data_IF_272701652483
#
_entry.id   IF_272701652483
#
_cell.length_a   1.000
_cell.length_b   1.000
_cell.length_c   1.000
_cell.angle_alpha   90.00
_cell.angle_beta   90.00
_cell.angle_gamma   90.00
#
_symmetry.space_group_name_H-M   'P 1'
#
loop_
_entity.id
_entity.type
_entity.pdbx_description
1 polymer ?
#
# COMPACT_ATOMS: atom_id res chain seq x y z
N UNK A 1 8.25 3.53 72.41
CA UNK A 1 7.73 2.59 71.37
C UNK A 1 7.13 2.86 70.53
N UNK A 2 6.16 3.92 70.55
CA UNK A 2 5.24 3.94 69.08
C UNK A 2 5.49 4.82 68.24
N UNK A 3 6.31 5.90 68.24
CA UNK A 3 6.74 6.86 67.08
C UNK A 3 7.64 6.17 66.45
N UNK A 4 8.22 5.15 66.66
CA UNK A 4 9.07 4.30 66.12
C UNK A 4 8.24 3.38 65.17
N UNK A 5 6.88 3.14 65.59
CA UNK A 5 6.22 1.81 64.54
C UNK A 5 5.20 2.85 63.24
N UNK A 6 5.56 4.35 64.28
CA UNK A 6 4.09 5.14 63.12
C UNK A 6 5.66 5.53 61.91
N UNK A 7 6.86 5.91 61.95
CA UNK A 7 7.21 6.39 61.37
C UNK A 7 8.06 5.02 60.33
N UNK A 8 7.74 3.67 60.72
CA UNK A 8 8.36 2.54 59.64
C UNK A 8 7.25 2.71 58.91
N UNK A 9 6.03 2.47 59.08
CA UNK A 9 5.10 2.93 58.78
C UNK A 9 4.79 3.90 57.56
N UNK A 10 5.07 4.92 57.89
CA UNK A 10 4.98 6.18 56.72
C UNK A 10 6.03 5.96 55.77
N UNK A 11 7.43 5.35 56.25
CA UNK A 11 8.18 5.17 55.28
C UNK A 11 8.19 4.30 54.04
N UNK A 12 7.69 3.11 54.55
CA UNK A 12 6.53 1.59 53.45
C UNK A 12 5.66 1.93 52.86
N UNK A 13 4.67 3.23 53.71
CA UNK A 13 3.98 3.39 52.49
C UNK A 13 4.46 4.55 51.02
N UNK A 14 5.80 5.15 51.23
CA UNK A 14 6.22 6.41 50.81
C UNK A 14 6.99 5.33 49.85
N UNK A 15 7.54 4.47 50.08
CA UNK A 15 8.15 3.24 49.06
C UNK A 15 7.55 2.98 48.12
N UNK A 16 6.20 2.10 48.72
CA UNK A 16 5.45 1.40 47.89
C UNK A 16 4.33 2.59 46.89
N UNK A 17 4.25 3.83 47.32
CA UNK A 17 3.61 4.83 46.22
C UNK A 17 4.76 5.47 45.11
N UNK A 18 6.37 5.40 45.72
CA UNK A 18 6.90 5.22 44.45
C UNK A 18 7.37 4.00 43.80
N UNK A 19 7.40 3.25 44.14
CA UNK A 19 7.23 1.98 43.10
C UNK A 19 5.60 1.86 42.42
N UNK A 20 4.95 2.35 42.74
CA UNK A 20 3.79 2.43 41.81
C UNK A 20 3.91 3.71 40.85
N UNK A 21 4.52 4.99 41.20
CA UNK A 21 5.01 6.11 40.34
C UNK A 21 5.52 5.61 39.06
N UNK A 22 6.91 4.30 39.59
CA UNK A 22 7.58 3.62 38.65
C UNK A 22 7.15 2.77 37.51
N UNK A 23 5.65 2.20 37.81
CA UNK A 23 5.63 1.62 36.92
C UNK A 23 4.74 2.13 35.65
N UNK A 24 5.68 2.61 34.73
CA UNK A 24 5.45 3.04 33.25
C UNK A 24 3.91 2.36 32.93
N UNK A 25 2.86 2.90 32.58
CA UNK A 25 1.69 2.37 31.75
C UNK A 25 2.22 1.38 30.93
N UNK A 26 2.19 0.49 29.85
CA UNK A 26 1.91 -0.08 28.57
C UNK A 26 1.84 1.26 28.30
N UNK A 27 2.88 1.29 27.54
CA UNK A 27 2.42 2.57 26.11
C UNK A 27 1.19 1.93 25.02
N UNK A 28 0.46 2.73 24.97
CA UNK A 28 -0.16 2.15 24.67
C UNK A 28 0.10 1.92 22.92
N UNK A 29 -0.13 0.77 22.17
CA UNK A 29 0.41 1.03 20.79
C UNK A 29 0.05 1.88 19.56
N UNK A 30 1.03 2.59 19.09
CA UNK A 30 0.69 3.79 18.39
C UNK A 30 -0.40 3.39 17.19
N UNK A 31 -1.27 3.58 17.33
CA UNK A 31 -2.39 2.97 16.16
C UNK A 31 -1.82 3.37 14.85
N UNK A 32 -1.63 3.11 14.10
CA UNK A 32 -1.10 2.55 12.38
C UNK A 32 -2.24 2.45 11.40
N UNK A 33 -2.27 3.08 10.50
CA UNK A 33 -3.15 3.18 9.51
C UNK A 33 -2.48 2.91 7.74
N UNK A 34 -2.89 2.04 7.13
CA UNK A 34 -3.04 1.80 5.45
C UNK A 34 -3.44 3.17 5.36
N UNK A 35 -1.66 3.27 4.76
CA UNK A 35 -1.83 4.80 3.90
C UNK A 35 -1.25 4.65 2.58
N UNK A 36 -0.31 4.06 2.42
CA UNK A 36 0.83 3.38 0.77
C UNK A 36 0.26 1.66 0.51
N UNK A 37 -0.53 1.72 -0.38
CA UNK A 37 -0.65 0.40 -1.00
C UNK A 37 0.76 -0.47 -1.66
N UNK A 38 0.81 -2.01 -1.71
CA UNK A 38 1.49 -2.40 -2.07
C UNK A 38 2.84 -2.25 -3.46
N UNK A 39 1.56 -2.05 -4.37
CA UNK A 39 2.09 -1.37 -5.60
C UNK A 39 2.55 -0.11 -5.92
N UNK A 40 2.26 1.01 -4.94
CA UNK A 40 2.95 1.90 -4.59
C UNK A 40 4.78 2.07 -4.28
N UNK A 41 4.49 1.01 -3.29
CA UNK A 41 5.45 0.57 -2.71
C UNK A 41 7.03 0.19 -3.53
N UNK A 42 6.17 -0.74 -4.37
CA UNK A 42 6.53 -1.94 -5.28
C UNK A 42 7.98 -0.90 -5.92
N UNK A 43 7.14 -0.42 -7.09
CA UNK A 43 7.74 0.67 -7.63
C UNK A 43 8.73 1.94 -7.10
N UNK A 44 8.36 2.22 -5.93
CA UNK A 44 9.49 2.87 -5.01
C UNK A 44 11.03 2.17 -5.14
N UNK A 45 11.07 0.70 -4.39
CA UNK A 45 11.87 -0.23 -4.46
C UNK A 45 12.47 -0.52 -5.51
N UNK A 46 11.78 -0.76 -6.63
CA UNK A 46 12.07 -0.85 -7.79
C UNK A 46 12.99 0.85 -8.23
N UNK A 47 12.28 2.13 -8.57
CA UNK A 47 13.42 3.01 -8.67
C UNK A 47 14.32 2.79 -7.84
N UNK A 48 14.21 2.93 -6.50
CA UNK A 48 15.45 2.93 -5.79
C UNK A 48 16.84 1.65 -6.48
N UNK A 49 16.35 0.55 -6.43
CA UNK A 49 17.16 -0.51 -7.12
C UNK A 49 17.92 -0.27 -8.28
N UNK A 50 17.06 0.55 -9.21
CA UNK A 50 17.32 1.11 -10.88
C UNK A 50 18.18 1.88 -10.35
N UNK A 51 17.89 3.00 -9.57
CA UNK A 51 18.83 4.31 -9.74
C UNK A 51 20.04 3.99 -8.88
N UNK A 52 20.43 3.03 -7.92
CA UNK A 52 21.87 2.63 -7.09
C UNK A 52 22.32 1.62 -8.07
N UNK A 53 21.58 0.99 -9.23
CA UNK A 53 22.34 -0.19 -10.12
C UNK A 53 22.48 1.30 -11.29
N UNK A 54 21.99 1.59 -11.66
CA UNK A 54 22.82 3.54 -12.66
C UNK A 54 24.22 3.45 -12.03
N UNK A 55 23.65 4.37 -10.96
CA UNK A 55 24.93 4.70 -9.85
C UNK A 55 26.12 4.02 -9.82
N UNK A 56 26.30 2.42 -9.26
CA UNK A 56 26.95 1.55 -9.83
C UNK A 56 28.14 1.28 -10.77
N UNK A 57 26.97 1.39 -11.91
CA UNK A 57 27.65 1.13 -13.05
C UNK A 57 28.06 2.24 -13.81
N UNK A 58 27.61 3.97 -13.56
CA UNK A 58 28.21 5.02 -13.38
C UNK A 58 29.57 5.15 -13.50
N UNK A 59 29.45 5.22 -11.82
CA UNK A 59 30.83 5.01 -10.93
C UNK A 59 31.57 4.14 -12.13
N UNK A 60 31.78 2.85 -12.18
CA UNK A 60 32.44 2.42 -12.73
C UNK A 60 33.16 2.43 -14.37
N UNK A 61 32.34 3.57 -14.70
CA UNK A 61 32.79 3.95 -16.32
C UNK A 61 33.69 5.25 -16.00
N UNK A 62 33.12 5.90 -15.58
CA UNK A 62 33.60 7.36 -15.05
C UNK A 62 34.91 6.97 -14.19
N UNK A 63 35.55 6.38 -13.60
CA UNK A 63 36.49 5.75 -13.37
C UNK A 63 37.36 4.96 -13.39
N UNK A 64 37.87 5.03 -14.25
CA UNK A 64 39.07 4.09 -15.32
C UNK A 64 40.36 3.87 -14.43
N UNK A 65 40.54 4.85 -13.47
CA UNK A 65 41.53 4.60 -12.40
C UNK A 65 41.42 3.82 -11.26
N UNK A 66 40.42 2.85 -11.24
CA UNK A 66 39.86 1.99 -10.53
C UNK A 66 39.31 0.92 -11.40
N UNK A 67 39.98 0.25 -11.95
CA UNK A 67 39.91 -0.06 -12.84
C UNK A 67 39.76 -2.01 -12.82
N UNK A 68 39.32 -1.93 -11.09
CA UNK A 68 39.06 -3.37 -10.79
C UNK A 68 37.68 -3.82 -10.97
N UNK A 69 36.55 -2.71 -11.27
CA UNK A 69 35.56 -3.58 -12.15
C UNK A 69 35.41 -3.93 -13.53
N UNK A 70 35.81 -3.16 -14.44
CA UNK A 70 35.80 -3.88 -16.03
C UNK A 70 36.43 -5.05 -15.84
N UNK A 71 37.83 -5.13 -14.93
CA UNK A 71 38.75 -6.67 -15.53
C UNK A 71 38.12 -7.49 -14.72
N UNK A 72 37.19 -7.40 -13.45
CA UNK A 72 36.72 -8.15 -12.72
C UNK A 72 35.38 -8.79 -13.51
N UNK A 73 34.35 -7.98 -14.29
CA UNK A 73 33.50 -8.31 -14.67
C UNK A 73 33.29 -8.83 -16.19
N UNK A 74 34.38 -9.17 -17.29
CA UNK A 74 34.49 -9.15 -18.17
C UNK A 74 35.17 -8.14 -19.67
N UNK A 75 35.59 -6.83 -19.04
CA UNK A 75 35.96 -5.89 -19.94
C UNK A 75 34.89 -4.89 -20.23
N UNK A 76 35.57 -4.13 -20.66
CA UNK A 76 34.99 -2.38 -21.00
C UNK A 76 33.42 -3.02 -22.04
N UNK A 77 33.77 -3.79 -23.14
CA UNK A 77 32.47 -4.21 -23.91
C UNK A 77 31.30 -4.71 -23.24
N UNK A 78 31.33 -5.32 -21.96
CA UNK A 78 30.16 -5.42 -21.02
C UNK A 78 29.74 -4.67 -19.91
N UNK A 79 30.62 -3.73 -19.96
CA UNK A 79 30.50 -2.57 -18.93
C UNK A 79 29.48 -1.44 -19.29
N UNK A 80 29.63 -1.29 -20.88
CA UNK A 80 28.96 -0.53 -21.93
C UNK A 80 27.68 -1.10 -21.95
N UNK A 81 27.58 -2.92 -22.07
CA UNK A 81 26.29 -3.36 -22.40
C UNK A 81 25.19 -3.24 -20.70
N UNK A 82 26.13 -3.10 -20.17
CA UNK A 82 25.42 -2.98 -18.66
C UNK A 82 25.09 -1.56 -17.92
N UNK A 83 25.95 -0.90 -18.81
CA UNK A 83 25.68 0.11 -18.61
C UNK A 83 24.09 1.19 -19.58
N UNK A 84 24.44 0.72 -20.85
CA UNK A 84 22.72 0.97 -21.64
C UNK A 84 21.67 0.24 -21.26
N UNK A 85 21.63 -0.98 -20.35
CA UNK A 85 20.84 -1.74 -20.20
C UNK A 85 20.00 -0.94 -18.47
N UNK A 86 21.33 -0.32 -17.58
CA UNK A 86 21.03 0.44 -16.11
C UNK A 86 20.18 1.41 -17.09
N UNK A 87 20.35 2.35 -18.38
CA UNK A 87 19.50 3.59 -18.42
C UNK A 87 18.76 3.26 -18.36
N UNK A 88 18.09 2.19 -19.68
CA UNK A 88 16.93 1.66 -19.94
C UNK A 88 16.32 1.35 -18.47
N UNK A 89 16.54 0.51 -17.94
CA UNK A 89 16.06 0.36 -16.93
C UNK A 89 16.14 1.19 -15.71
N UNK A 90 16.80 2.14 -15.56
CA UNK A 90 16.37 3.59 -15.00
C UNK A 90 15.07 4.36 -15.25
N UNK A 91 15.18 4.85 -16.73
CA UNK A 91 14.00 5.51 -17.62
C UNK A 91 12.83 4.39 -16.92
N UNK A 92 12.90 3.59 -17.22
CA UNK A 92 11.49 2.66 -17.54
C UNK A 92 10.86 2.94 -16.05
N UNK A 93 12.06 2.87 -14.79
CA UNK A 93 11.59 3.02 -13.20
C UNK A 93 11.20 4.43 -12.87
N UNK A 94 12.02 5.26 -13.44
CA UNK A 94 11.95 6.90 -13.46
C UNK A 94 10.10 7.03 -13.94
N UNK A 95 9.84 6.81 -14.99
CA UNK A 95 8.58 7.17 -15.93
C UNK A 95 7.42 6.45 -14.56
N UNK A 96 7.64 4.83 -14.42
CA UNK A 96 6.63 4.36 -13.59
C UNK A 96 6.76 4.83 -11.71
N UNK A 97 7.73 5.58 -11.42
CA UNK A 97 7.93 5.89 -10.56
C UNK A 97 7.18 7.82 -9.96
N UNK A 98 7.83 8.15 -10.67
CA UNK A 98 7.35 10.16 -10.42
C UNK A 98 6.20 10.22 -11.76
N UNK A 99 6.46 9.44 -12.82
CA UNK A 99 5.47 9.36 -13.83
C UNK A 99 3.75 9.87 -13.31
N UNK A 100 3.81 8.40 -12.77
CA UNK A 100 2.66 8.41 -12.13
C UNK A 100 2.03 9.05 -11.05
N UNK A 101 2.89 9.89 -10.30
CA UNK A 101 2.96 10.86 -9.20
C UNK A 101 2.46 12.24 -10.09
N UNK A 102 3.00 12.69 -11.17
CA UNK A 102 2.95 13.73 -11.74
C UNK A 102 1.30 14.68 -11.41
N UNK A 103 0.31 13.99 -12.18
CA UNK A 103 -1.25 14.19 -12.00
C UNK A 103 -1.44 15.14 -10.66
N UNK A 104 -0.75 14.07 -9.49
CA UNK A 104 -0.99 14.95 -7.87
C UNK A 104 0.13 15.95 -7.52
N UNK A 105 0.83 15.68 -7.71
CA UNK A 105 2.61 17.05 -7.71
C UNK A 105 1.99 18.32 -8.98
N UNK A 106 1.30 18.41 -9.82
CA UNK A 106 1.26 18.95 -10.60
C UNK A 106 -0.02 20.00 -10.01
N UNK A 107 -1.07 19.62 -8.93
CA UNK A 107 -2.07 20.27 -8.69
C UNK A 107 -1.57 21.18 -7.16
N UNK A 108 -1.12 22.33 -7.11
CA UNK A 108 -1.06 22.64 -6.27
C UNK A 108 -2.20 23.40 -5.39
N UNK A 109 -2.13 23.62 -4.30
CA UNK A 109 -2.73 24.12 -3.14
C UNK A 109 -2.19 25.20 -2.49
N UNK A 110 -3.22 26.19 -1.55
CA UNK A 110 -2.75 27.47 -0.86
C UNK A 110 -1.67 27.05 0.22
N UNK A 111 -2.22 25.59 0.59
CA UNK A 111 -0.94 24.87 1.46
C UNK A 111 0.56 24.27 1.08
N UNK A 112 0.29 24.16 -0.15
CA UNK A 112 1.26 24.03 -0.26
C UNK A 112 2.41 25.54 -0.71
N UNK A 113 2.24 25.98 -0.87
CA UNK A 113 2.78 27.88 -0.82
C UNK A 113 3.09 28.36 0.24
N UNK A 114 2.15 28.11 1.35
CA UNK A 114 2.35 28.26 3.01
C UNK A 114 3.80 27.38 3.29
N UNK A 115 3.72 26.13 2.89
CA UNK A 115 4.71 24.96 3.30
C UNK A 115 5.93 25.39 2.69
N UNK A 116 5.95 25.96 1.23
CA UNK A 116 7.13 26.76 0.83
C UNK A 116 7.53 27.88 1.55
N UNK A 117 7.21 28.74 1.78
CA UNK A 117 7.65 29.69 2.85
C UNK A 117 7.95 29.64 4.12
N UNK A 118 8.03 28.66 4.86
CA UNK A 118 7.99 27.91 5.88
C UNK A 118 9.32 27.33 5.56
N UNK A 119 9.71 26.58 4.35
CA UNK A 119 10.81 25.53 4.07
C UNK A 119 10.59 24.62 4.95
N UNK A 120 9.55 23.99 5.27
CA UNK A 120 8.62 22.58 5.82
C UNK A 120 8.61 22.51 7.30
N UNK A 121 8.84 23.67 7.63
CA UNK A 121 9.29 23.90 9.12
C UNK A 121 10.46 23.38 9.53
N UNK A 122 11.73 22.79 8.16
CA UNK A 122 12.98 23.05 8.62
C UNK A 122 14.03 24.01 9.34
N UNK A 123 13.59 25.39 8.99
CA UNK A 123 14.50 26.65 9.06
C UNK A 123 14.18 26.73 10.75
N UNK A 124 13.33 26.27 11.13
CA UNK A 124 13.40 26.53 12.47
C UNK A 124 13.49 25.60 13.37
N UNK A 125 13.63 25.59 14.52
CA UNK A 125 14.02 24.10 15.40
C UNK A 125 12.37 23.63 15.84
N UNK A 126 11.74 24.96 16.32
CA UNK A 126 10.13 24.95 16.82
C UNK A 126 9.53 25.27 16.32
N UNK A 127 9.85 25.53 15.09
CA UNK A 127 8.29 25.94 13.91
C UNK A 127 7.22 24.98 13.85
N UNK A 128 5.98 25.17 14.21
CA UNK A 128 4.90 24.13 13.65
C UNK A 128 5.31 23.27 12.21
N UNK A 129 4.98 22.43 12.05
CA UNK A 129 5.10 21.68 10.26
C UNK A 129 3.98 22.65 9.42
N UNK A 130 4.32 22.94 8.43
CA UNK A 130 3.33 23.54 7.83
C UNK A 130 2.25 22.31 7.45
N UNK A 131 0.90 22.18 7.09
CA UNK A 131 -0.27 21.07 6.77
C UNK A 131 0.37 21.11 5.30
N UNK A 132 0.03 19.43 4.99
CA UNK A 132 0.17 19.12 3.71
C UNK A 132 -0.72 18.27 3.37
N UNK A 133 -1.29 17.78 2.28
CA UNK A 133 -1.58 16.32 1.80
C UNK A 133 -0.86 15.23 1.85
N UNK A 134 -1.62 14.49 0.79
CA UNK A 134 -0.77 13.33 0.49
C UNK A 134 0.84 13.78 0.18
N UNK A 135 1.03 14.56 -0.99
CA UNK A 135 2.14 14.91 -1.11
C UNK A 135 2.76 16.57 -0.29
N UNK A 136 3.68 16.77 0.35
CA UNK A 136 3.99 18.03 0.73
C UNK A 136 4.65 18.66 -0.86
N UNK A 137 4.67 20.35 -0.71
CA UNK A 137 5.42 20.95 -1.95
C UNK A 137 6.86 20.86 -2.35
N UNK A 138 7.76 20.07 -1.34
CA UNK A 138 9.11 19.72 -1.18
C UNK A 138 8.88 18.59 -1.95
N UNK A 139 8.08 17.28 -1.87
CA UNK A 139 8.39 15.93 -2.71
C UNK A 139 7.50 16.62 -3.85
N UNK A 140 6.66 17.33 -4.19
CA UNK A 140 6.46 17.78 -5.60
C UNK A 140 7.01 18.50 -6.56
N UNK A 141 7.98 19.37 -5.41
CA UNK A 141 9.32 20.46 -6.40
C UNK A 141 9.98 18.88 -6.85
N UNK A 142 10.36 17.71 -6.10
CA UNK A 142 11.39 17.02 -6.07
C UNK A 142 11.02 16.22 -7.23
N UNK A 143 9.67 15.42 -7.14
CA UNK A 143 8.95 14.66 -8.32
C UNK A 143 9.36 15.26 -9.57
N UNK A 144 8.71 16.61 -9.77
CA UNK A 144 9.37 17.58 -11.17
C UNK A 144 11.18 17.57 -11.77
N UNK A 145 11.68 17.99 -10.41
CA UNK A 145 13.36 17.43 -10.60
C UNK A 145 13.74 16.28 -10.90
N UNK A 146 13.25 15.40 -10.05
CA UNK A 146 13.33 13.84 -10.76
C UNK A 146 13.20 13.36 -11.73
N UNK A 147 12.71 14.13 -12.70
CA UNK A 147 11.75 14.00 -14.01
C UNK A 147 12.12 14.26 -14.98
N UNK A 148 12.88 15.70 -14.57
CA UNK A 148 13.72 16.61 -15.97
C UNK A 148 15.21 16.46 -15.35
N UNK A 149 15.61 16.21 -14.98
CA UNK A 149 16.65 15.96 -14.60
C UNK A 149 16.85 14.12 -15.36
N UNK A 150 15.95 13.36 -14.71
CA UNK A 150 16.35 12.00 -14.94
C UNK A 150 16.30 11.43 -15.48
N UNK A 151 15.29 12.04 -17.03
CA UNK A 151 14.90 12.04 -18.28
C UNK A 151 16.06 12.21 -18.89
N UNK A 152 16.91 13.51 -18.66
CA UNK A 152 18.12 14.38 -19.25
C UNK A 152 18.83 13.43 -19.21
N UNK A 153 19.46 13.00 -17.84
CA UNK A 153 20.14 11.85 -17.86
C UNK A 153 20.24 10.35 -18.31
N UNK A 154 19.14 9.81 -18.53
CA UNK A 154 18.85 8.83 -18.85
C UNK A 154 18.84 8.51 -20.66
N UNK A 155 18.22 9.62 -21.30
CA UNK A 155 18.21 9.95 -22.55
C UNK A 155 19.56 10.17 -22.99
N UNK A 156 20.00 10.82 -22.52
CA UNK A 156 22.00 11.07 -23.01
C UNK A 156 22.80 9.85 -22.97
N UNK A 157 22.21 9.27 -21.37
CA UNK A 157 23.31 7.98 -21.42
C UNK A 157 22.82 7.19 -22.30
N UNK A 158 21.78 6.88 -23.04
CA UNK A 158 21.60 5.67 -24.01
C UNK A 158 21.97 6.40 -25.44
N UNK A 159 22.15 7.83 -25.80
CA UNK A 159 22.61 8.49 -26.93
C UNK A 159 23.75 8.80 -27.29
N UNK A 160 24.52 8.13 -25.56
CA UNK A 160 26.21 8.19 -26.28
C UNK A 160 26.22 6.40 -26.33
N UNK A 161 25.61 5.63 -26.43
CA UNK A 161 25.85 4.80 -27.17
C UNK A 161 25.95 4.30 -28.52
N UNK A 162 25.48 5.58 -29.38
CA UNK A 162 25.16 5.70 -30.88
C UNK A 162 25.99 6.87 -31.45
N UNK A 163 27.13 6.75 -31.14
CA UNK A 163 28.01 7.98 -31.37
C UNK A 163 28.21 7.97 -33.05
N UNK A 164 28.13 6.98 -33.64
CA UNK A 164 28.29 7.09 -35.19
C UNK A 164 26.98 7.58 -35.90
N UNK A 165 25.97 7.67 -35.44
CA UNK A 165 24.94 8.57 -35.36
C UNK A 165 24.70 9.78 -35.92
N UNK A 166 25.26 10.47 -34.76
CA UNK A 166 25.29 11.97 -34.25
C UNK A 166 26.55 12.44 -34.70
N UNK A 167 26.32 14.23 -35.07
CA UNK A 167 27.18 14.97 -34.81
C UNK A 167 28.42 14.80 -33.81
N UNK A 168 29.75 15.11 -34.04
CA UNK A 168 30.87 14.73 -32.88
C UNK A 168 30.24 15.89 -31.90
N UNK A 169 30.19 17.21 -32.19
CA UNK A 169 29.75 17.86 -31.30
C UNK A 169 28.28 18.23 -30.41
N UNK A 170 27.50 17.16 -30.96
CA UNK A 170 26.11 16.62 -30.58
C UNK A 170 26.56 15.78 -29.36
N UNK A 171 27.20 14.62 -29.92
CA UNK A 171 28.09 13.24 -28.74
C UNK A 171 28.70 14.70 -27.72
N UNK A 172 29.42 15.46 -27.58
CA UNK A 172 30.32 16.33 -26.86
C UNK A 172 29.39 17.04 -25.63
N UNK A 173 28.42 17.26 -26.49
CA UNK A 173 27.37 18.02 -25.67
C UNK A 173 26.33 17.06 -24.92
N UNK A 174 26.24 15.60 -25.28
CA UNK A 174 25.36 14.89 -24.60
C UNK A 174 26.32 14.34 -23.66
N UNK A 175 27.42 13.90 -23.75
CA UNK A 175 28.17 13.85 -22.68
C UNK A 175 28.53 14.19 -21.04
N UNK A 176 28.43 15.89 -21.78
CA UNK A 176 28.60 16.91 -20.86
C UNK A 176 27.30 16.66 -19.77
N UNK A 177 26.16 16.84 -20.77
CA UNK A 177 24.93 16.83 -19.75
C UNK A 177 24.65 15.68 -19.49
N UNK A 178 24.99 14.87 -19.89
CA UNK A 178 24.86 13.12 -19.42
C UNK A 178 25.68 12.89 -17.81
N UNK A 179 26.83 13.74 -17.56
CA UNK A 179 27.65 13.32 -16.44
C UNK A 179 27.57 14.62 -15.17
N UNK A 180 26.91 15.73 -15.85
CA UNK A 180 26.08 17.06 -15.20
C UNK A 180 25.02 16.74 -14.30
N UNK A 181 23.63 16.01 -15.24
CA UNK A 181 22.67 15.46 -14.66
C UNK A 181 22.87 14.58 -13.61
N UNK A 182 23.36 13.67 -14.31
CA UNK A 182 23.93 12.47 -12.93
C UNK A 182 24.17 13.23 -11.33
N UNK A 183 25.33 13.87 -11.83
CA UNK A 183 25.74 14.41 -10.22
C UNK A 183 24.63 15.23 -9.72
N UNK A 184 23.54 16.55 -10.20
CA UNK A 184 22.78 17.03 -9.79
C UNK A 184 21.69 15.98 -9.20
N UNK A 185 21.53 15.17 -10.35
CA UNK A 185 20.69 13.88 -9.81
C UNK A 185 20.72 13.50 -8.41
N UNK A 186 22.32 13.08 -8.30
CA UNK A 186 22.84 12.43 -7.45
C UNK A 186 23.10 12.92 -5.57
N UNK A 187 23.02 14.36 -6.11
CA UNK A 187 22.65 15.46 -4.97
C UNK A 187 21.65 15.31 -4.32
N UNK A 188 20.70 15.57 -5.63
CA UNK A 188 19.05 16.48 -5.61
C UNK A 188 18.79 14.82 -4.41
N UNK A 189 18.77 13.56 -5.16
CA UNK A 189 18.26 12.35 -4.27
C UNK A 189 19.13 12.87 -2.80
N UNK A 190 20.02 12.94 -2.64
CA UNK A 190 20.76 12.63 -1.00
C UNK A 190 19.85 14.14 -0.03
N UNK A 191 19.56 14.68 -1.04
CA UNK A 191 18.93 16.01 0.03
C UNK A 191 18.01 15.74 0.12
N UNK A 192 16.79 14.92 -0.87
CA UNK A 192 15.77 14.76 -0.56
C UNK A 192 15.76 13.45 1.05
N UNK A 193 16.51 12.18 0.66
CA UNK A 193 16.65 11.12 1.72
C UNK A 193 17.04 12.13 3.01
N UNK A 194 17.66 13.09 2.79
CA UNK A 194 18.31 13.49 4.04
C UNK A 194 16.76 14.50 4.64
N UNK A 195 15.79 15.12 4.35
CA UNK A 195 14.91 15.79 4.64
C UNK A 195 13.70 15.10 4.57
N UNK A 196 13.28 14.34 3.88
CA UNK A 196 12.14 13.79 4.08
C UNK A 196 12.43 12.04 4.81
N UNK A 197 13.57 11.64 5.06
CA UNK A 197 13.41 9.92 5.78
C UNK A 197 14.63 10.16 6.87
N UNK A 198 15.46 10.87 6.69
CA UNK A 198 16.26 11.38 8.02
C UNK A 198 15.99 11.92 9.03
N UNK A 199 15.78 13.54 8.38
CA UNK A 199 14.77 14.51 9.45
C UNK A 199 13.41 14.69 9.50
N UNK A 200 12.75 13.25 9.23
CA UNK A 200 11.39 13.26 9.49
C UNK A 200 11.06 12.14 9.70
N UNK A 201 11.39 11.54 11.61
CA UNK A 201 11.06 10.69 11.85
C UNK A 201 9.57 9.69 11.63
N UNK A 202 9.49 8.52 11.60
CA UNK A 202 8.21 7.99 11.06
C UNK A 202 7.81 7.97 9.79
N UNK A 203 8.48 8.63 8.72
CA UNK A 203 8.46 9.00 6.95
C UNK A 203 8.83 7.45 7.04
N UNK A 204 10.04 6.93 7.28
CA UNK A 204 10.37 5.39 6.46
C UNK A 204 8.98 4.26 6.40
N UNK A 205 8.25 4.52 7.43
CA UNK A 205 7.34 3.17 7.91
C UNK A 205 6.22 3.76 6.33
N UNK A 206 6.38 4.79 5.56
CA UNK A 206 5.35 4.83 4.54
C UNK A 206 6.16 3.68 3.20
N UNK A 207 7.43 3.63 3.11
CA UNK A 207 8.12 3.22 2.38
C UNK A 207 8.27 1.62 2.20
N UNK A 208 8.19 1.87 3.61
CA UNK A 208 8.71 -0.12 4.29
C UNK A 208 7.17 -0.83 4.35
N UNK A 209 6.16 -0.50 5.46
CA UNK A 209 5.27 -1.42 5.41
C UNK A 209 3.95 -0.39 4.89
N UNK A 210 3.80 0.72 4.69
CA UNK A 210 2.92 1.37 4.13
C UNK A 210 2.16 1.58 5.35
N UNK A 211 2.70 1.45 6.20
CA UNK A 211 1.62 1.52 7.68
C UNK A 211 2.18 3.25 8.22
N UNK A 212 2.44 3.75 8.43
CA UNK A 212 2.39 5.07 9.48
C UNK A 212 1.45 5.44 10.98
N UNK A 213 2.15 5.77 11.59
CA UNK A 213 1.34 6.03 13.12
C UNK A 213 0.49 6.74 12.95
N UNK A 214 -0.84 6.99 13.29
CA UNK A 214 -1.62 8.06 13.61
C UNK A 214 -1.14 9.09 13.38
N UNK A 215 -0.12 9.33 14.66
CA UNK A 215 0.33 10.40 15.06
C UNK A 215 1.15 11.38 14.17
N UNK A 216 2.09 10.38 13.27
CA UNK A 216 2.31 11.06 12.15
C UNK A 216 2.18 11.81 11.21
N UNK A 217 0.69 11.01 10.75
CA UNK A 217 -0.12 11.58 9.83
C UNK A 217 -0.73 12.77 10.03
N UNK A 218 -0.90 12.82 11.12
CA UNK A 218 -1.50 14.50 11.82
C UNK A 218 -1.20 15.34 11.83
N UNK A 219 0.33 14.82 12.30
CA UNK A 219 1.39 16.04 12.53
C UNK A 219 1.86 16.80 11.17
N UNK A 220 2.35 15.79 10.22
CA UNK A 220 2.91 15.92 9.21
C UNK A 220 2.05 16.46 7.50
N UNK A 221 0.98 15.15 7.42
CA UNK A 221 -0.29 15.30 6.12
C UNK A 221 -1.30 15.19 6.67
N UNK A 222 -2.15 16.55 7.88
CA UNK A 222 -3.60 16.15 8.45
C UNK A 222 -4.56 15.85 6.90
N UNK A 223 -4.09 17.38 5.76
CA UNK A 223 -5.24 17.13 4.82
C UNK A 223 -5.58 15.13 4.20
N UNK A 224 -3.82 14.50 4.45
CA UNK A 224 -4.38 13.23 3.91
C UNK A 224 -4.99 12.39 4.97
N UNK A 225 -4.62 12.28 6.03
CA UNK A 225 -5.32 12.03 7.28
C UNK A 225 -6.41 12.00 7.20
N UNK A 226 -7.39 13.14 6.88
CA UNK A 226 -8.46 13.22 6.91
C UNK A 226 -9.40 12.44 5.68
N UNK A 227 -8.51 12.20 4.50
CA UNK A 227 -9.08 11.74 3.39
C UNK A 227 -8.86 10.20 3.60
N UNK A 228 -8.37 9.85 4.54
CA UNK A 228 -7.84 8.32 4.93
C UNK A 228 -8.70 7.98 5.79
N UNK A 229 -8.85 8.87 7.10
CA UNK A 229 -10.30 8.19 7.18
C UNK A 229 -11.73 8.30 7.18
N UNK A 230 -11.93 9.55 6.17
CA UNK A 230 -12.89 9.33 5.17
C UNK A 230 -13.13 7.98 4.57
N UNK A 231 -12.32 7.44 3.80
CA UNK A 231 -12.22 6.29 2.99
C UNK A 231 -12.05 5.11 3.80
N UNK A 232 -11.72 4.98 5.18
CA UNK A 232 -11.95 3.78 6.02
C UNK A 232 -13.14 3.89 6.56
N UNK A 233 -14.26 4.78 6.99
CA UNK A 233 -15.36 4.96 7.07
C UNK A 233 -16.26 4.00 6.02
N UNK A 234 -16.14 4.98 4.66
CA UNK A 234 -17.01 4.69 4.01
C UNK A 234 -16.86 2.92 3.87
N UNK A 235 -15.49 2.23 3.55
CA UNK A 235 -14.73 1.10 3.42
C UNK A 235 -15.59 0.08 4.50
N UNK A 236 -15.59 0.81 5.38
CA UNK A 236 -16.21 -0.11 6.95
C UNK A 236 -18.13 -0.23 6.27
N UNK A 237 -18.66 0.63 6.02
CA UNK A 237 -19.86 1.07 5.76
C UNK A 237 -20.07 -0.38 4.25
N UNK A 238 -19.58 0.10 3.47
CA UNK A 238 -19.40 -1.10 2.05
C UNK A 238 -19.41 -2.44 2.89
N UNK A 239 -18.26 -2.55 3.74
CA UNK A 239 -18.16 -3.54 4.21
C UNK A 239 -19.14 -4.60 5.29
N UNK A 240 -19.97 -4.13 5.81
CA UNK A 240 -21.47 -4.38 6.73
C UNK A 240 -22.27 -4.62 5.53
N UNK A 241 -22.58 -3.23 4.48
CA UNK A 241 -23.60 -3.21 3.34
C UNK A 241 -23.51 -4.91 2.61
N UNK A 242 -22.30 -5.32 2.22
CA UNK A 242 -21.60 -7.21 1.47
C UNK A 242 -22.57 -7.84 2.83
N UNK A 243 -22.04 -7.75 3.75
CA UNK A 243 -22.45 -8.81 4.97
C UNK A 243 -23.85 -8.85 5.16
N UNK A 244 -24.70 -8.13 5.06
CA UNK A 244 -25.91 -7.70 5.36
C UNK A 244 -26.69 -8.65 3.66
N UNK A 245 -26.32 -7.96 2.98
CA UNK A 245 -26.65 -8.85 1.61
C UNK A 245 -26.68 -9.88 1.61
N UNK A 246 -25.79 -10.69 1.77
CA UNK A 246 -24.76 -12.21 1.72
C UNK A 246 -26.09 -12.75 2.98
N UNK A 247 -26.13 -12.08 3.81
CA UNK A 247 -26.96 -12.93 5.05
C UNK A 247 -28.32 -13.04 4.85
N UNK A 248 -29.18 -12.02 3.48
CA UNK A 248 -30.32 -12.13 3.09
C UNK A 248 -30.47 -13.36 1.70
N UNK A 249 -29.29 -13.31 1.29
CA UNK A 249 -29.33 -14.06 0.10
C UNK A 249 -29.32 -15.48 0.69
N UNK A 250 -28.61 -15.74 2.07
CA UNK A 250 -28.57 -17.09 2.80
C UNK A 250 -30.42 -17.28 2.97
N UNK A 251 -30.65 -16.52 3.73
CA UNK A 251 -32.15 -16.45 4.26
C UNK A 251 -33.10 -16.92 2.98
N UNK A 252 -32.95 -16.63 1.70
CA UNK A 252 -33.93 -16.77 0.62
C UNK A 252 -33.67 -17.73 0.21
N UNK A 253 -32.32 -18.46 -0.18
CA UNK A 253 -32.01 -19.85 -0.34
C UNK A 253 -32.70 -20.92 1.04
N UNK A 254 -32.91 -20.50 1.96
CA UNK A 254 -32.79 -21.17 3.40
C UNK A 254 -34.39 -21.69 3.20
N UNK A 255 -35.27 -20.33 2.92
CA UNK A 255 -36.66 -20.58 3.10
C UNK A 255 -37.11 -21.01 1.67
N UNK A 256 -36.56 -21.22 0.37
CA UNK A 256 -36.70 -22.15 -0.97
C UNK A 256 -36.58 -23.24 -0.62
N UNK A 257 -35.38 -23.62 -0.32
CA UNK A 257 -35.08 -24.93 0.46
C UNK A 257 -36.10 -25.49 1.46
N UNK A 258 -36.81 -25.11 2.22
CA UNK A 258 -37.70 -25.57 3.42
C UNK A 258 -39.36 -25.19 2.40
N UNK A 259 -39.00 -24.54 1.64
CA UNK A 259 -40.54 -24.83 1.23
C UNK A 259 -40.49 -26.03 -0.26
N UNK A 260 -39.59 -26.28 -1.05
CA UNK A 260 -39.07 -27.53 -1.67
C UNK A 260 -39.15 -28.43 -1.15
N UNK A 261 -39.04 -28.73 0.52
CA UNK A 261 -38.58 -30.33 0.87
C UNK A 261 -40.52 -30.19 1.59
N UNK A 262 -40.98 -29.04 1.96
CA UNK A 262 -42.36 -29.34 2.88
C UNK A 262 -43.44 -29.49 1.09
N UNK A 263 -43.31 -29.20 0.34
CA UNK A 263 -44.01 -29.49 -1.21
C UNK A 263 -43.66 -31.25 -1.40
N UNK A 264 -42.29 -31.30 -1.34
CA UNK A 264 -42.18 -33.26 -1.30
C UNK A 264 -42.58 -34.05 -0.38
N UNK A 265 -42.81 -33.36 0.83
CA UNK A 265 -43.49 -34.33 1.85
C UNK A 265 -45.11 -34.13 1.78
N UNK A 266 -45.47 -33.03 1.04
CA UNK A 266 -47.03 -33.70 0.50
C UNK A 266 -47.23 -34.46 -0.41
N UNK A 267 -46.14 -34.46 -1.63
CA UNK A 267 -46.66 -34.99 -2.39
C UNK A 267 -46.49 -36.14 -2.11
N UNK A 268 -45.46 -36.85 -1.31
CA UNK A 268 -44.94 -38.46 -0.70
C UNK A 268 -46.64 -38.70 0.00
N UNK A 269 -47.41 -37.74 0.79
CA UNK A 269 -48.45 -37.88 1.85
C UNK A 269 -49.70 -38.06 0.72
N UNK A 270 -50.27 -37.43 -0.11
CA UNK A 270 -51.03 -37.98 -1.52
C UNK A 270 -50.86 -39.42 -2.02
N UNK A 271 -49.31 -39.35 -1.97
CA UNK A 271 -49.47 -40.91 -2.75
C UNK A 271 -49.63 -41.70 -1.86
N UNK A 272 -49.20 -41.74 -0.37
CA UNK A 272 -49.09 -42.77 0.67
C UNK A 272 -51.25 -42.84 0.55
N UNK A 273 -51.84 -41.83 0.79
CA UNK A 273 -53.15 -41.76 0.99
C UNK A 273 -54.51 -42.54 -0.60
N UNK A 274 -53.27 -42.32 -1.74
CA UNK A 274 -53.63 -43.07 -2.97
C UNK A 274 -53.81 -44.38 -2.98
N UNK A 275 -52.37 -45.06 -2.13
CA UNK A 275 -52.08 -45.99 -2.23
C UNK A 275 -53.37 -47.00 -1.09
N UNK A 276 -53.58 -46.21 -0.04
CA UNK A 276 -54.48 -46.52 1.17
C UNK A 276 -55.81 -47.02 0.40
N UNK A 277 -55.97 -46.05 -0.88
CA UNK A 277 -57.79 -45.96 -1.42
C UNK A 277 -57.65 -47.14 -2.02
N UNK A 278 -56.84 -47.50 -2.59
CA UNK A 278 -56.61 -48.45 -4.00
C UNK A 278 -57.06 -49.83 -3.51
N UNK A 279 -56.69 -50.53 -2.08
CA UNK A 279 -57.23 -51.81 -2.17
C UNK A 279 -59.07 -52.03 -1.42
N UNK A 280 -59.44 -50.96 -1.21
CA UNK A 280 -60.49 -50.89 -1.12
C UNK A 280 -61.61 -51.07 -1.99
N UNK A 281 -61.34 -50.39 -3.00
CA UNK A 281 -62.06 -50.19 -4.36
C UNK A 281 -62.16 -51.64 -4.56
N UNK A 282 -61.24 -52.88 -5.15
CA UNK A 282 -61.01 -53.66 -5.30
C UNK A 282 -61.26 -54.80 -4.45
N UNK A 283 -61.75 -54.30 -3.30
CA UNK A 283 -62.39 -55.29 -2.22
C UNK A 283 -64.19 -55.00 -2.27
N UNK A 284 -64.61 -53.88 -2.76
CA UNK A 284 -65.79 -53.64 -2.88
C UNK A 284 -66.19 -54.14 -4.23
N UNK A 285 -65.45 -54.00 -5.42
CA UNK A 285 -65.95 -54.66 -6.82
C UNK A 285 -65.75 -56.20 -6.71
N UNK A 286 -65.02 -56.55 -5.76
CA UNK A 286 -65.03 -58.27 -5.87
C UNK A 286 -66.78 -58.40 -4.58
N UNK A 287 -66.61 -57.96 -3.61
CA UNK A 287 -67.99 -58.23 -3.25
C UNK A 287 -69.63 -58.04 -3.76
N UNK A 288 -69.33 -56.89 -4.66
CA UNK A 288 -71.09 -56.77 -5.72
C UNK A 288 -70.67 -57.81 -6.91
N UNK A 289 -69.70 -58.56 -7.32
CA UNK A 289 -69.72 -59.37 -8.63
C UNK A 289 -69.97 -60.89 -7.70
N UNK A 290 -69.75 -61.26 -6.37
CA UNK A 290 -70.45 -62.30 -5.41
C UNK A 290 -71.84 -61.83 -5.31
N UNK A 291 -72.23 -61.20 -5.40
CA UNK A 291 -73.89 -61.01 -5.18
C UNK A 291 -74.81 -61.00 -6.23
N UNK A 292 -74.26 -60.69 -7.69
CA UNK A 292 -75.06 -61.19 -8.73
C UNK A 292 -74.65 -62.77 -8.85
N UNK A 293 -73.88 -63.27 -8.57
CA UNK A 293 -73.93 -64.68 -8.93
C UNK A 293 -74.88 -65.47 -8.05
N UNK A 294 -75.26 -65.46 -7.05
CA UNK A 294 -76.09 -66.01 -5.78
C UNK A 294 -77.50 -65.72 -6.10
N UNK A 295 -78.31 -64.88 -7.16
CA UNK A 295 -79.33 -64.46 -7.52
C UNK A 295 -80.27 -65.24 -9.02
N UNK A 296 -79.14 -66.18 -9.71
CA UNK A 296 -79.58 -66.41 -11.30
C UNK A 296 -79.28 -68.34 -11.10
N UNK A 297 -79.98 -68.93 -9.86
CA UNK A 297 -79.98 -70.64 -10.06
C UNK A 297 -81.40 -71.18 -9.26
#
# INVERSE_FOLDING_TARGET
MRKRRIAGQMAKARVSKLTKRGRTEPVKAEKRIQAVGGFERARAWIFVAAFLFSCLVEVGWQWREVNIVPDQIGGYRLLSTLHLGAMCFFLVALVLHFGLRLPFCLVWRSYDVEWLKKLGGYARRYSPVPPAGKFNAGQKLFTLFALVVGLIYGITGIGIHIPYKLPPDVVRGALNLHFASFIILVCGCLLYVYFFYVATPGRLALLTSGKPTERFLRMHHPHWYEELKGRLTLDAVRERLRHRQKSREEEVVEMELAEEVAEGRRGKAAESEVAKQKPQETRDQEKSTESETQQGG
#
